data_IF_216076700309
#
_entry.id   IF_216076700309
#
_cell.length_a   1.000
_cell.length_b   1.000
_cell.length_c   1.000
_cell.angle_alpha   90.00
_cell.angle_beta   90.00
_cell.angle_gamma   90.00
#
_symmetry.space_group_name_H-M   'P 1'
#
loop_
_entity.id
_entity.type
_entity.pdbx_description
1 polymer ?
#
# COMPACT_ATOMS: atom_id res chain seq x y z
N UNK A 1 0.41 -4.50 12.13
CA UNK A 1 1.73 -4.55 12.00
C UNK A 1 2.17 -3.45 13.30
N UNK A 2 1.67 -2.30 12.67
CA UNK A 2 1.95 -1.42 14.11
C UNK A 2 1.71 -1.58 14.88
N UNK A 3 1.02 -1.79 15.71
CA UNK A 3 1.06 -2.12 17.38
C UNK A 3 1.91 -3.34 17.88
N UNK A 4 2.28 -4.65 16.83
CA UNK A 4 2.56 -5.48 16.90
C UNK A 4 4.10 -5.16 17.13
N UNK A 5 4.81 -4.34 16.30
CA UNK A 5 6.25 -3.67 16.31
C UNK A 5 6.60 -2.73 17.28
N UNK A 6 5.59 -2.26 17.94
CA UNK A 6 6.10 -0.89 18.91
C UNK A 6 6.22 -1.93 20.33
N UNK A 7 6.81 -3.49 20.61
CA UNK A 7 6.74 -4.00 21.08
C UNK A 7 8.11 -3.93 22.28
N UNK A 8 9.00 -3.36 21.79
CA UNK A 8 10.52 -3.05 22.00
C UNK A 8 10.43 -1.97 23.88
N UNK A 9 10.33 -2.75 24.62
CA UNK A 9 11.02 -1.72 25.59
C UNK A 9 10.50 -1.72 26.84
N UNK A 10 8.75 -1.24 26.49
CA UNK A 10 8.21 -1.04 27.52
C UNK A 10 6.86 -1.94 28.40
N UNK A 11 6.53 -1.88 29.28
CA UNK A 11 5.52 -2.73 29.89
C UNK A 11 4.03 -2.16 29.65
N UNK A 12 3.76 -1.05 28.49
CA UNK A 12 2.73 -0.87 28.34
C UNK A 12 2.44 -0.81 26.85
N UNK A 13 3.24 -0.86 26.32
CA UNK A 13 3.62 -1.78 24.51
C UNK A 13 3.58 -2.84 24.40
N UNK A 14 4.02 -3.84 25.36
CA UNK A 14 3.71 -4.95 26.02
C UNK A 14 2.67 -5.47 25.93
N UNK A 15 1.90 -4.63 26.71
CA UNK A 15 0.66 -4.92 27.14
C UNK A 15 -0.74 -4.34 25.59
N UNK A 16 -0.27 -3.43 25.06
CA UNK A 16 -1.29 -3.08 23.93
C UNK A 16 -1.14 -4.41 23.29
N UNK A 17 0.07 -4.44 22.73
CA UNK A 17 0.74 -5.86 21.66
C UNK A 17 0.24 -7.35 21.88
N UNK A 18 -0.05 -7.54 23.55
CA UNK A 18 -1.43 -8.52 23.87
C UNK A 18 -2.91 -8.40 23.78
N UNK A 19 -2.89 -7.23 23.76
CA UNK A 19 -4.72 -6.45 23.49
C UNK A 19 -4.70 -7.03 21.89
N UNK A 20 -4.19 -6.54 21.30
CA UNK A 20 -4.02 -6.99 19.56
C UNK A 20 -3.84 -7.65 19.24
N UNK A 21 -3.33 -8.78 19.64
CA UNK A 21 -3.42 -10.37 19.24
C UNK A 21 -4.58 -11.33 19.83
N UNK A 22 -4.82 -10.73 21.02
CA UNK A 22 -6.20 -11.23 21.53
C UNK A 22 -7.37 -10.89 20.81
N UNK A 23 -7.28 -9.58 20.21
CA UNK A 23 -8.38 -8.85 19.58
C UNK A 23 -8.26 -9.67 18.07
N UNK A 24 -7.33 -9.81 17.79
CA UNK A 24 -7.35 -10.90 15.96
C UNK A 24 -7.61 -12.04 16.29
N UNK A 25 -7.21 -12.58 17.17
CA UNK A 25 -7.64 -14.13 17.36
C UNK A 25 -8.94 -14.34 17.66
N UNK A 26 -9.74 -13.82 18.71
CA UNK A 26 -11.10 -13.71 18.35
C UNK A 26 -11.59 -13.31 17.44
N UNK A 27 -11.46 -12.36 16.50
CA UNK A 27 -11.93 -11.60 14.98
C UNK A 27 -11.80 -12.68 14.47
N UNK A 28 -10.23 -13.76 14.30
CA UNK A 28 -10.50 -14.75 13.57
C UNK A 28 -11.04 -15.73 13.87
N UNK A 29 -11.27 -16.22 15.05
CA UNK A 29 -12.14 -17.23 15.05
C UNK A 29 -13.52 -17.19 15.12
N UNK A 30 -13.68 -15.71 15.33
CA UNK A 30 -15.54 -15.70 15.13
C UNK A 30 -15.92 -15.75 13.43
N UNK A 31 -14.65 -15.20 12.71
CA UNK A 31 -14.88 -15.12 11.39
C UNK A 31 -14.72 -16.55 11.02
N UNK A 32 -14.16 -17.79 11.43
CA UNK A 32 -14.27 -18.90 10.98
C UNK A 32 -15.62 -19.54 10.99
N UNK A 33 -15.91 -19.10 12.12
CA UNK A 33 -17.43 -19.94 12.70
C UNK A 33 -18.56 -18.89 11.65
N UNK A 34 -18.48 -18.08 10.91
CA UNK A 34 -19.20 -17.26 10.78
C UNK A 34 -19.19 -17.83 9.13
N UNK A 35 -17.87 -18.48 8.50
CA UNK A 35 -17.60 -18.79 7.26
C UNK A 35 -17.85 -20.11 6.97
N UNK A 36 -18.07 -20.93 8.08
CA UNK A 36 -17.61 -22.05 7.96
C UNK A 36 -18.87 -23.03 7.23
N UNK A 37 -20.24 -22.25 7.19
CA UNK A 37 -21.94 -22.93 6.05
C UNK A 37 -21.17 -22.87 4.76
N UNK A 38 -20.16 -21.96 4.56
CA UNK A 38 -19.99 -22.09 2.69
C UNK A 38 -18.54 -22.81 2.50
N UNK A 39 -17.72 -22.97 3.79
CA UNK A 39 -15.92 -23.01 3.04
C UNK A 39 -16.14 -23.83 4.01
N UNK A 40 -16.78 -25.41 4.49
CA UNK A 40 -16.44 -25.85 5.67
C UNK A 40 -14.99 -26.78 6.30
N UNK A 41 -14.59 -27.38 5.19
CA UNK A 41 -13.33 -27.76 4.99
C UNK A 41 -11.70 -27.28 5.47
N UNK A 42 -11.66 -25.90 4.98
CA UNK A 42 -10.63 -24.80 5.56
C UNK A 42 -10.93 -23.98 6.64
N UNK A 43 -12.16 -23.76 7.17
CA UNK A 43 -12.34 -23.19 8.21
C UNK A 43 -12.78 -23.96 9.10
N UNK A 44 -12.74 -25.44 9.07
CA UNK A 44 -12.67 -26.39 9.89
C UNK A 44 -10.95 -26.70 10.46
N UNK A 45 -10.42 -26.76 9.71
CA UNK A 45 -8.53 -27.20 9.94
C UNK A 45 -7.58 -25.58 10.31
N UNK A 46 -8.36 -24.48 9.76
CA UNK A 46 -7.65 -23.03 10.48
C UNK A 46 -8.45 -23.18 12.08
N UNK A 47 -9.68 -23.45 12.35
CA UNK A 47 -10.65 -23.21 13.72
C UNK A 47 -9.39 -24.23 14.76
N UNK A 48 -9.50 -25.39 14.41
CA UNK A 48 -8.30 -26.36 14.70
C UNK A 48 -7.17 -25.78 15.40
N UNK A 49 -6.82 -25.10 15.01
CA UNK A 49 -5.57 -24.35 14.84
C UNK A 49 -5.60 -23.39 15.85
N UNK A 50 -6.36 -22.23 15.61
CA UNK A 50 -7.16 -20.70 16.02
C UNK A 50 -7.38 -20.80 17.60
N UNK A 51 -8.83 -21.78 17.65
CA UNK A 51 -9.58 -21.63 18.80
C UNK A 51 -8.53 -21.98 19.64
N UNK A 52 -7.92 -23.16 20.41
CA UNK A 52 -7.00 -23.16 21.39
C UNK A 52 -6.27 -21.55 21.83
N UNK A 53 -5.79 -20.81 20.63
CA UNK A 53 -5.07 -20.04 21.05
C UNK A 53 -5.82 -18.60 21.38
N UNK A 54 -7.36 -18.36 20.90
CA UNK A 54 -8.47 -17.54 21.32
C UNK A 54 -8.93 -17.59 22.72
N UNK A 55 -8.84 -19.15 22.86
CA UNK A 55 -8.99 -19.34 24.13
C UNK A 55 -8.33 -19.00 25.16
N UNK A 56 -6.95 -19.21 25.10
CA UNK A 56 -5.57 -18.74 26.29
C UNK A 56 -5.61 -17.52 26.47
N UNK A 57 -5.97 -16.72 25.03
CA UNK A 57 -5.81 -15.20 24.83
C UNK A 57 -7.33 -14.32 25.50
N UNK A 58 -8.38 -15.41 26.18
CA UNK A 58 -9.89 -14.91 26.57
C UNK A 58 -9.78 -14.04 27.31
N UNK A 59 -11.23 -13.58 28.04
CA UNK A 59 -11.63 -12.82 28.81
C UNK A 59 -11.25 -12.85 30.26
N UNK A 60 -10.99 -14.21 30.69
CA UNK A 60 -9.93 -14.53 31.98
C UNK A 60 -8.71 -14.20 31.86
N UNK A 61 -7.85 -12.98 31.92
CA UNK A 61 -6.56 -12.44 31.98
C UNK A 61 -5.55 -13.68 32.18
N UNK A 62 -4.68 -13.66 31.59
CA UNK A 62 -3.55 -14.92 31.41
C UNK A 62 -3.36 -15.31 33.16
N UNK A 63 -4.65 -16.21 33.56
CA UNK A 63 -4.16 -17.32 34.43
C UNK A 63 -3.45 -18.13 33.39
N UNK A 64 -1.86 -18.49 33.93
CA UNK A 64 -1.19 -19.88 33.59
C UNK A 64 -2.23 -21.03 34.21
N UNK A 65 -2.86 -21.57 33.25
CA UNK A 65 -3.43 -22.87 33.58
C UNK A 65 -2.29 -23.36 33.31
N UNK A 66 -1.98 -24.40 34.75
CA UNK A 66 -1.08 -25.18 34.36
C UNK A 66 -1.13 -26.52 33.07
N UNK A 67 -0.43 -27.22 32.95
CA UNK A 67 -0.19 -28.24 31.75
C UNK A 67 -1.09 -28.50 31.30
N UNK A 68 -1.96 -29.23 32.33
CA UNK A 68 -3.06 -30.17 32.49
C UNK A 68 -4.17 -29.61 32.76
N UNK A 69 -4.55 -28.62 32.84
CA UNK A 69 -5.71 -27.79 32.44
C UNK A 69 -5.90 -26.84 31.17
N UNK A 70 -4.79 -26.70 30.70
CA UNK A 70 -4.65 -26.53 29.06
C UNK A 70 -4.90 -27.88 28.31
N UNK A 71 -4.47 -28.70 28.24
CA UNK A 71 -4.69 -30.08 27.83
C UNK A 71 -6.04 -30.78 28.16
N UNK A 72 -6.37 -30.43 29.40
CA UNK A 72 -7.75 -30.59 29.47
C UNK A 72 -8.68 -29.59 28.85
N UNK A 73 -8.75 -28.58 28.61
CA UNK A 73 -9.76 -27.58 27.61
C UNK A 73 -9.09 -27.93 26.23
N UNK A 74 -7.65 -28.37 25.76
CA UNK A 74 -7.54 -28.99 24.20
C UNK A 74 -8.10 -30.00 24.46
N UNK A 75 -8.86 -30.75 24.87
CA UNK A 75 -9.18 -32.35 25.29
C UNK A 75 -10.60 -32.38 25.07
N UNK A 76 -11.41 -31.27 25.97
CA UNK A 76 -12.64 -30.90 26.08
C UNK A 76 -13.03 -30.29 24.47
N UNK A 77 -12.17 -29.98 23.65
CA UNK A 77 -12.54 -29.15 22.27
C UNK A 77 -12.06 -30.08 21.34
N UNK A 78 -11.88 -31.11 21.27
CA UNK A 78 -11.98 -32.08 19.82
C UNK A 78 -13.31 -31.96 19.10
N UNK A 79 -14.06 -31.32 19.66
CA UNK A 79 -15.32 -30.58 18.70
C UNK A 79 -15.06 -29.72 17.84
N UNK A 80 -15.79 -29.99 16.70
CA UNK A 80 -15.89 -29.70 14.93
C UNK A 80 -16.54 -28.12 15.68
N UNK A 81 -15.97 -27.01 14.62
CA UNK A 81 -16.67 -26.10 14.71
C UNK A 81 -17.79 -26.08 14.31
N UNK A 82 -18.08 -27.20 13.69
CA UNK A 82 -19.80 -27.13 13.31
C UNK A 82 -20.77 -27.49 14.28
N UNK A 83 -20.24 -27.63 16.02
CA UNK A 83 -20.82 -27.56 17.21
C UNK A 83 -20.71 -26.20 18.14
N UNK A 84 -19.94 -25.67 17.06
CA UNK A 84 -20.15 -24.45 18.12
C UNK A 84 -21.43 -23.52 18.31
N UNK A 85 -21.57 -22.47 18.34
CA UNK A 85 -22.62 -21.44 18.64
C UNK A 85 -22.19 -20.27 17.26
N UNK A 86 -22.98 -20.43 16.34
CA UNK A 86 -23.18 -19.19 15.43
C UNK A 86 -22.98 -17.86 15.71
N UNK A 87 -22.18 -17.01 15.44
CA UNK A 87 -21.77 -16.06 16.03
C UNK A 87 -22.92 -15.09 16.21
N UNK A 88 -23.41 -14.35 17.03
CA UNK A 88 -24.30 -13.21 17.24
C UNK A 88 -23.67 -11.74 17.18
N UNK A 89 -24.62 -10.82 17.04
CA UNK A 89 -24.26 -9.21 16.97
C UNK A 89 -24.14 -8.76 18.64
N UNK A 90 -23.01 -8.18 19.18
CA UNK A 90 -22.94 -7.41 20.82
C UNK A 90 -23.13 -6.03 20.47
N UNK A 91 -24.65 -5.71 20.32
CA UNK A 91 -24.54 -4.36 20.32
C UNK A 91 -23.46 -3.54 21.57
N UNK A 92 -23.16 -3.88 22.62
CA UNK A 92 -22.84 -2.93 23.45
C UNK A 92 -21.05 -2.85 23.02
N UNK A 93 -20.44 -3.85 21.85
CA UNK A 93 -19.29 -3.65 21.47
C UNK A 93 -19.57 -3.45 20.43
N UNK A 94 -20.04 -2.23 19.98
CA UNK A 94 -20.05 -1.44 18.41
C UNK A 94 -19.32 -0.15 19.33
N UNK A 95 -18.43 0.75 18.67
CA UNK A 95 -17.52 1.23 19.14
C UNK A 95 -17.46 2.68 17.57
N UNK A 96 -18.34 3.41 17.93
CA UNK A 96 -18.62 4.07 16.98
C UNK A 96 -18.04 5.24 16.58
N UNK A 97 -16.99 5.48 17.75
CA UNK A 97 -15.82 6.12 17.47
C UNK A 97 -14.91 5.61 17.11
N UNK A 98 -14.52 4.69 17.45
CA UNK A 98 -13.34 2.91 16.43
C UNK A 98 -13.91 3.26 15.28
N UNK A 99 -15.16 3.13 14.99
CA UNK A 99 -15.36 2.87 13.83
C UNK A 99 -15.11 4.04 12.78
N UNK A 100 -15.31 5.63 13.30
CA UNK A 100 -15.47 6.76 12.78
C UNK A 100 -13.94 6.95 12.29
N UNK A 101 -12.75 6.77 13.43
CA UNK A 101 -11.32 6.54 13.25
C UNK A 101 -10.76 6.28 12.38
N UNK A 102 -11.30 4.99 12.20
CA UNK A 102 -11.34 3.52 11.01
C UNK A 102 -11.37 3.70 10.02
N UNK A 103 -12.31 4.48 9.56
CA UNK A 103 -13.18 5.05 8.12
C UNK A 103 -12.07 6.55 7.69
N UNK A 104 -11.67 6.99 9.03
CA UNK A 104 -10.76 8.13 8.14
C UNK A 104 -9.23 7.68 8.26
N UNK A 105 -8.91 6.89 9.12
CA UNK A 105 -7.70 6.50 8.51
C UNK A 105 -7.68 5.71 7.38
N UNK A 106 -8.47 4.88 6.91
CA UNK A 106 -8.51 4.31 5.25
C UNK A 106 -8.98 5.42 4.18
N UNK A 107 -9.59 6.60 4.62
CA UNK A 107 -9.76 7.44 3.72
C UNK A 107 -8.27 8.31 3.23
N UNK A 108 -7.49 8.78 4.64
CA UNK A 108 -6.08 8.82 4.26
C UNK A 108 -5.27 8.00 3.63
N UNK A 109 -5.39 6.60 4.00
CA UNK A 109 -4.86 6.21 2.93
C UNK A 109 -4.74 5.90 2.06
N UNK A 110 -6.15 5.62 1.19
CA UNK A 110 -6.64 5.39 -0.35
C UNK A 110 -6.36 7.08 -1.04
N UNK A 111 -6.38 8.45 -0.29
CA UNK A 111 -5.89 9.58 -0.75
C UNK A 111 -4.26 9.44 -0.99
N UNK A 112 -3.58 9.02 -0.10
CA UNK A 112 -2.19 8.43 -0.26
C UNK A 112 -1.85 7.83 -1.23
N UNK A 113 -2.84 6.71 -1.58
CA UNK A 113 -2.55 5.90 -2.84
C UNK A 113 -2.68 6.40 -4.35
N UNK A 114 -3.88 7.43 -4.02
CA UNK A 114 -4.24 8.08 -4.88
C UNK A 114 -3.20 9.13 -5.68
N UNK A 115 -2.63 9.64 -5.02
CA UNK A 115 -1.86 10.52 -4.84
C UNK A 115 -0.28 10.05 -5.82
N UNK A 116 -0.12 8.31 -4.89
CA UNK A 116 1.07 7.95 -5.65
C UNK A 116 0.93 7.50 -7.04
N UNK A 117 -0.51 7.38 -7.08
CA UNK A 117 -0.91 6.82 -9.01
C UNK A 117 -0.44 7.56 -9.85
N UNK A 118 -1.23 8.95 -9.42
CA UNK A 118 -1.52 10.08 -10.18
C UNK A 118 0.29 10.88 -10.39
N UNK A 119 0.64 10.55 -9.49
CA UNK A 119 2.69 10.75 -9.75
C UNK A 119 3.41 9.73 -10.51
N UNK A 120 2.29 8.65 -11.08
CA UNK A 120 3.07 7.79 -11.54
C UNK A 120 4.27 6.82 -10.51
N UNK A 121 4.13 7.09 -9.31
CA UNK A 121 5.19 6.68 -8.35
C UNK A 121 5.30 4.69 -8.19
N UNK A 122 6.36 4.32 -8.58
CA UNK A 122 6.44 2.98 -8.23
C UNK A 122 5.96 2.35 -7.11
N UNK A 123 5.17 1.22 -6.48
CA UNK A 123 5.18 0.93 -5.38
C UNK A 123 5.99 0.30 -4.29
N UNK A 124 7.39 0.47 -4.95
CA UNK A 124 8.68 0.07 -4.23
C UNK A 124 8.77 0.96 -3.31
N UNK A 125 8.79 2.33 -4.38
CA UNK A 125 9.48 3.87 -3.78
C UNK A 125 8.34 3.88 -2.34
N UNK A 126 9.29 4.37 -1.36
CA UNK A 126 8.93 5.29 -0.01
C UNK A 126 9.40 6.48 -0.24
N UNK A 127 7.57 7.34 -0.07
CA UNK A 127 8.24 9.06 -0.41
C UNK A 127 7.67 9.39 1.37
N UNK A 128 8.53 10.68 1.53
CA UNK A 128 7.65 11.36 2.72
C UNK A 128 6.46 11.85 2.49
N UNK A 129 5.32 11.96 3.36
CA UNK A 129 4.28 12.61 2.97
C UNK A 129 4.29 14.58 4.05
N UNK A 130 3.49 14.76 3.31
CA UNK A 130 3.52 16.31 4.15
C UNK A 130 2.25 16.29 4.23
N UNK A 131 1.38 16.40 5.56
CA UNK A 131 0.15 16.63 5.97
C UNK A 131 0.05 17.81 6.77
N UNK A 132 -1.14 18.58 6.41
CA UNK A 132 -1.28 20.10 6.70
C UNK A 132 -2.96 19.80 7.68
N UNK A 133 -3.22 20.18 9.12
CA UNK A 133 -4.70 19.98 9.24
C UNK A 133 -4.24 20.04 11.22
N UNK A 134 -5.49 19.21 11.56
CA UNK A 134 -4.95 18.82 12.92
C UNK A 134 -3.88 18.33 13.37
N UNK A 135 -2.81 19.01 13.75
CA UNK A 135 -1.30 17.99 14.30
C UNK A 135 -1.65 17.09 15.34
N UNK A 136 -2.39 17.18 15.94
CA UNK A 136 -2.75 16.09 17.25
C UNK A 136 -3.10 14.81 16.78
N UNK A 137 -4.50 14.83 15.98
CA UNK A 137 -4.69 13.64 14.73
C UNK A 137 -4.39 13.16 13.91
N UNK A 138 -3.09 13.85 13.10
CA UNK A 138 -2.53 13.75 12.27
C UNK A 138 -1.40 12.70 12.50
N UNK A 139 -0.80 13.27 13.68
CA UNK A 139 0.17 13.01 14.55
C UNK A 139 -0.36 10.91 15.09
N UNK A 140 -1.91 10.43 15.71
CA UNK A 140 -2.25 9.56 15.95
C UNK A 140 -2.10 8.43 14.68
N UNK A 141 -2.45 9.30 13.47
CA UNK A 141 -2.29 8.54 12.59
C UNK A 141 -1.37 7.96 12.14
N UNK A 142 -0.40 8.89 11.74
CA UNK A 142 0.93 8.93 10.94
C UNK A 142 2.04 7.68 10.91
N UNK A 143 1.83 7.27 12.29
CA UNK A 143 2.39 5.45 12.06
C UNK A 143 1.88 4.16 11.23
N UNK A 144 0.64 4.62 11.43
CA UNK A 144 -0.62 3.90 10.19
C UNK A 144 -0.21 4.14 8.65
N UNK A 145 -0.49 5.20 8.78
CA UNK A 145 -0.38 5.74 7.12
C UNK A 145 1.45 5.47 7.09
N UNK A 146 2.21 5.29 7.33
CA UNK A 146 3.47 5.05 7.25
C UNK A 146 3.75 3.66 6.59
N UNK A 147 2.57 2.67 7.65
CA UNK A 147 2.76 1.68 7.50
C UNK A 147 1.83 0.49 6.47
N UNK A 148 1.02 1.63 6.17
CA UNK A 148 -0.21 1.06 4.78
C UNK A 148 -0.25 1.77 3.96
N UNK A 149 0.03 3.26 3.56
CA UNK A 149 0.75 3.76 2.46
C UNK A 149 2.10 3.60 1.95
N UNK A 150 2.99 2.91 2.50
CA UNK A 150 4.22 2.90 2.30
C UNK A 150 5.03 4.02 1.93
N UNK A 151 4.92 4.91 3.14
CA UNK A 151 5.41 6.02 3.49
C UNK A 151 6.79 5.83 4.10
N UNK A 152 7.65 6.80 3.74
CA UNK A 152 9.16 7.06 4.62
C UNK A 152 9.03 8.03 5.76
N UNK A 153 8.37 9.20 5.78
CA UNK A 153 7.89 9.82 6.61
C UNK A 153 7.03 10.49 6.72
N UNK A 154 6.13 10.93 7.97
CA UNK A 154 4.71 11.97 7.95
C UNK A 154 5.70 12.86 8.48
N UNK A 155 5.41 14.22 7.90
CA UNK A 155 5.74 15.65 8.22
C UNK A 155 4.53 16.22 8.22
N UNK A 156 4.09 16.57 9.71
CA UNK A 156 2.86 17.30 9.92
C UNK A 156 3.36 18.97 10.10
N UNK A 157 2.20 19.69 9.34
CA UNK A 157 2.62 21.27 8.67
C UNK A 157 1.62 21.92 9.55
N UNK A 158 1.33 23.26 9.64
CA UNK A 158 0.59 23.93 9.76
C UNK A 158 -0.27 24.47 8.23
N UNK A 159 0.65 24.68 7.22
CA UNK A 159 0.34 24.63 6.31
C UNK A 159 1.21 23.90 4.95
N UNK A 160 0.27 23.47 3.86
CA UNK A 160 1.36 22.89 2.69
C UNK A 160 2.47 24.08 2.48
N UNK A 161 3.69 23.86 1.79
CA UNK A 161 4.54 24.71 0.98
C UNK A 161 3.73 25.20 0.21
N UNK A 162 3.80 26.61 0.30
CA UNK A 162 3.16 27.77 -0.90
C UNK A 162 3.81 26.78 -2.54
N UNK A 163 3.55 27.17 -3.30
CA UNK A 163 4.39 27.07 -5.10
C UNK A 163 4.48 25.84 -5.57
N UNK A 164 4.54 24.62 -4.13
CA UNK A 164 4.32 22.93 -4.81
C UNK A 164 3.27 22.75 -6.01
N UNK A 165 3.89 22.41 -6.91
CA UNK A 165 3.08 22.23 -8.18
C UNK A 165 2.79 20.22 -8.15
N UNK A 166 3.27 19.81 -6.88
CA UNK A 166 2.74 18.40 -6.24
C UNK A 166 1.05 18.48 -6.28
N UNK A 167 0.21 17.41 -6.56
CA UNK A 167 -1.06 16.99 -6.50
C UNK A 167 -1.06 16.54 -5.02
N UNK A 168 -2.65 17.58 -4.45
CA UNK A 168 -2.88 17.51 -3.01
C UNK A 168 -4.29 16.83 -2.70
N UNK A 169 -4.52 15.64 -2.44
CA UNK A 169 -5.45 14.85 -1.80
C UNK A 169 -6.28 15.52 -0.47
N UNK A 170 -7.48 15.90 -0.18
CA UNK A 170 -7.66 16.70 0.44
C UNK A 170 -9.09 15.48 1.57
N UNK A 171 -8.95 15.58 2.45
CA UNK A 171 -9.47 14.44 3.61
C UNK A 171 -10.41 15.09 4.54
N UNK A 172 -11.27 15.29 4.70
CA UNK A 172 -11.83 16.11 5.83
C UNK A 172 -10.67 17.56 5.97
N UNK A 173 -10.79 17.89 6.56
CA UNK A 173 -9.67 19.15 7.02
C UNK A 173 -8.23 19.14 6.68
N UNK A 174 -7.86 18.25 6.49
CA UNK A 174 -6.43 17.04 6.32
C UNK A 174 -6.13 17.73 4.77
N UNK A 175 -5.12 17.98 4.20
CA UNK A 175 -4.35 18.30 2.99
C UNK A 175 -3.42 17.18 3.64
N UNK A 176 -2.95 16.45 2.39
CA UNK A 176 -2.11 15.21 2.01
C UNK A 176 -1.20 15.99 0.64
N UNK A 177 -0.17 15.62 0.72
CA UNK A 177 0.58 15.77 -0.29
C UNK A 177 2.07 15.18 -0.27
N UNK A 178 2.39 14.22 -1.41
CA UNK A 178 3.83 13.62 -1.11
C UNK A 178 4.76 14.31 -2.03
N UNK A 179 6.18 14.32 -0.60
CA UNK A 179 7.20 15.32 -1.53
C UNK A 179 7.90 14.33 -2.28
N UNK A 180 8.02 14.77 -3.24
CA UNK A 180 9.16 14.34 -4.00
C UNK A 180 10.05 15.02 -4.11
N UNK A 181 11.49 14.37 -3.98
CA UNK A 181 12.89 15.30 -4.27
C UNK A 181 13.59 14.38 -5.52
N UNK A 182 12.65 15.11 -6.19
CA UNK A 182 13.25 14.43 -8.33
C UNK A 182 14.80 15.04 -7.84
N UNK A 183 15.76 13.72 -8.01
CA UNK A 183 16.70 14.23 -8.11
C UNK A 183 16.88 14.04 -9.27
N UNK A 184 17.00 15.92 -9.61
CA UNK A 184 16.93 16.70 -10.99
C UNK A 184 18.26 15.94 -12.14
N UNK A 185 19.34 15.54 -11.30
CA UNK A 185 20.48 15.58 -12.05
C UNK A 185 20.11 13.94 -12.45
N UNK A 186 19.64 12.88 -11.63
CA UNK A 186 19.06 11.56 -11.98
C UNK A 186 18.21 11.27 -13.22
N UNK A 187 17.33 12.39 -13.00
CA UNK A 187 15.94 12.05 -14.03
C UNK A 187 16.67 12.96 -15.48
N UNK A 188 17.30 14.03 -15.70
CA UNK A 188 17.73 14.65 -16.69
C UNK A 188 18.65 13.54 -17.15
N UNK A 189 19.49 12.60 -16.63
CA UNK A 189 20.67 11.74 -16.85
C UNK A 189 19.47 10.14 -17.66
N UNK A 190 18.50 10.36 -16.68
CA UNK A 190 17.51 8.90 -17.61
C UNK A 190 16.83 9.36 -19.02
N UNK A 191 16.40 11.29 -19.07
CA UNK A 191 15.78 11.41 -20.15
C UNK A 191 16.68 11.63 -20.98
N UNK A 192 18.23 12.16 -20.69
CA UNK A 192 19.37 12.26 -21.54
C UNK A 192 19.47 11.04 -22.17
N UNK A 193 19.79 9.95 -21.67
CA UNK A 193 19.97 8.83 -21.96
C UNK A 193 18.44 7.81 -23.06
N UNK A 194 17.88 8.55 -22.52
CA UNK A 194 16.33 7.94 -23.80
C UNK A 194 16.25 9.15 -24.94
N UNK A 195 16.86 9.72 -24.71
CA UNK A 195 16.90 10.49 -26.11
C UNK A 195 18.10 9.99 -27.13
N UNK A 196 19.02 9.91 -26.63
CA UNK A 196 20.03 9.09 -27.55
C UNK A 196 19.55 8.13 -27.75
N UNK A 197 18.98 7.24 -27.16
CA UNK A 197 17.80 5.81 -27.85
C UNK A 197 17.44 6.28 -28.99
N UNK A 198 16.62 7.34 -28.38
CA UNK A 198 16.00 7.15 -29.84
C UNK A 198 16.42 8.14 -30.90
N UNK A 199 17.15 9.02 -30.85
CA UNK A 199 18.03 9.64 -31.43
C UNK A 199 19.20 8.66 -32.65
N UNK A 200 18.94 7.05 -32.09
CA UNK A 200 19.97 6.77 -32.26
C UNK A 200 18.83 5.94 -33.32
N UNK A 201 17.69 5.44 -32.94
CA UNK A 201 16.73 4.85 -33.82
C UNK A 201 16.49 5.34 -35.12
N UNK A 202 15.93 6.48 -35.13
CA UNK A 202 15.52 7.77 -35.88
C UNK A 202 17.13 7.48 -37.13
N UNK A 203 18.26 8.00 -36.80
CA UNK A 203 19.57 7.72 -37.50
C UNK A 203 20.03 6.31 -37.87
N UNK A 204 19.30 5.32 -37.58
CA UNK A 204 19.47 3.94 -38.34
C UNK A 204 17.95 3.72 -39.12
N UNK A 205 16.95 4.27 -38.94
CA UNK A 205 16.22 4.06 -39.80
C UNK A 205 16.05 5.33 -41.35
N UNK A 206 17.04 6.32 -40.67
CA UNK A 206 17.20 7.46 -42.11
C UNK A 206 18.37 6.69 -42.85
N UNK A 207 19.56 6.19 -41.74
CA UNK A 207 20.39 5.24 -43.36
C UNK A 207 19.83 4.24 -44.05
N UNK A 208 19.12 3.59 -43.46
CA UNK A 208 18.10 2.50 -44.05
C UNK A 208 17.49 3.10 -45.61
N UNK A 209 16.68 3.99 -44.84
CA UNK A 209 15.89 4.90 -46.39
C UNK A 209 16.93 5.81 -47.73
N UNK A 210 18.17 6.04 -46.63
CA UNK A 210 19.15 6.79 -47.28
C UNK A 210 19.90 6.11 -48.37
N UNK A 211 19.26 4.58 -48.29
CA UNK A 211 20.29 3.65 -49.00
C UNK A 211 19.44 3.37 -50.48
N UNK A 212 19.74 3.74 -51.41
CA UNK A 212 19.18 3.98 -52.72
C UNK A 212 18.94 2.27 -52.95
N UNK A 213 19.77 1.38 -52.88
CA UNK A 213 19.14 -0.32 -53.39
C UNK A 213 18.72 -1.07 -52.20
N UNK A 214 18.52 -0.54 -51.07
CA UNK A 214 17.22 -0.71 -50.30
C UNK A 214 16.19 -0.26 -50.50
N UNK A 215 15.92 1.35 -50.99
CA UNK A 215 14.56 1.75 -51.21
C UNK A 215 14.11 1.12 -52.44
N UNK A 216 15.30 0.66 -53.51
CA UNK A 216 14.44 0.38 -54.81
C UNK A 216 14.42 -1.25 -54.97
N UNK A 217 15.11 -2.06 -53.63
CA UNK A 217 14.50 -3.23 -53.78
C UNK A 217 13.87 -3.80 -52.60
N UNK A 218 13.18 -2.96 -51.55
CA UNK A 218 12.44 -3.02 -50.54
C UNK A 218 10.55 -3.49 -50.85
N UNK A 219 10.19 -3.62 -50.61
CA UNK A 219 8.62 -3.76 -50.63
C UNK A 219 8.02 -2.25 -50.18
N UNK A 220 7.39 -1.67 -50.97
CA UNK A 220 6.92 -0.41 -50.84
C UNK A 220 6.27 0.17 -48.93
N UNK A 221 5.04 -1.38 -48.51
CA UNK A 221 4.91 -1.12 -47.10
C UNK A 221 6.08 -1.31 -46.44
N UNK A 222 7.28 -1.96 -46.74
CA UNK A 222 8.50 -2.14 -45.54
C UNK A 222 9.24 -0.19 -45.46
N UNK A 223 8.89 0.50 -46.64
CA UNK A 223 9.72 1.53 -46.72
C UNK A 223 8.76 2.56 -46.34
N UNK A 224 7.64 2.23 -46.02
CA UNK A 224 6.40 3.57 -45.86
C UNK A 224 6.64 3.03 -43.92
N UNK A 225 6.66 1.63 -43.74
CA UNK A 225 6.83 1.57 -42.27
C UNK A 225 8.16 2.26 -41.34
N UNK A 226 9.33 2.44 -42.14
CA UNK A 226 10.33 2.95 -41.78
C UNK A 226 10.18 4.20 -41.63
N UNK A 227 9.48 4.94 -42.55
CA UNK A 227 9.50 6.18 -42.64
C UNK A 227 8.47 6.94 -41.21
N UNK A 228 6.88 5.68 -41.05
CA UNK A 228 6.28 5.89 -39.91
C UNK A 228 7.08 5.47 -38.82
N UNK A 229 8.01 4.97 -38.51
CA UNK A 229 9.04 5.10 -37.16
C UNK A 229 9.62 6.13 -37.16
N UNK A 230 10.26 6.69 -38.32
CA UNK A 230 10.90 7.89 -38.02
C UNK A 230 9.70 9.09 -37.49
N UNK A 231 8.92 9.28 -38.02
CA UNK A 231 7.73 10.06 -37.63
C UNK A 231 7.51 10.01 -35.69
N UNK A 232 7.21 8.97 -35.65
CA UNK A 232 6.73 8.10 -34.05
C UNK A 232 7.96 8.65 -33.13
N UNK A 233 9.28 7.99 -33.35
CA UNK A 233 10.20 8.57 -33.11
C UNK A 233 10.46 9.64 -33.00
N UNK A 234 10.34 11.18 -33.79
CA UNK A 234 10.10 12.36 -33.72
C UNK A 234 9.35 12.94 -33.10
N UNK A 235 8.01 12.45 -32.87
CA UNK A 235 7.25 12.70 -32.41
C UNK A 235 7.64 12.68 -30.42
N UNK A 236 8.06 11.66 -30.36
CA UNK A 236 8.53 11.16 -28.74
C UNK A 236 9.60 11.72 -28.84
N UNK A 237 10.65 12.25 -29.73
CA UNK A 237 11.80 13.00 -29.18
C UNK A 237 11.41 14.69 -28.72
N UNK A 238 10.89 14.64 -29.80
CA UNK A 238 10.14 16.35 -28.87
C UNK A 238 9.68 16.09 -27.92
N UNK A 239 8.68 15.27 -27.53
CA UNK A 239 8.12 14.95 -25.91
C UNK A 239 9.23 14.82 -24.90
N UNK A 240 10.35 14.49 -25.29
CA UNK A 240 11.25 13.79 -24.20
C UNK A 240 12.42 15.44 -24.13
N UNK A 241 12.36 15.89 -25.22
CA UNK A 241 13.19 17.09 -25.05
C UNK A 241 12.32 18.54 -24.19
N UNK A 242 10.96 18.53 -24.55
CA UNK A 242 10.20 19.18 -23.55
C UNK A 242 10.57 18.94 -22.19
N UNK A 243 9.99 17.76 -21.81
CA UNK A 243 9.89 17.31 -20.06
C UNK A 243 11.50 17.81 -19.90
N UNK A 244 12.69 17.40 -20.64
CA UNK A 244 13.79 17.78 -20.39
C UNK A 244 14.59 19.26 -19.58
N UNK A 245 13.35 20.26 -20.74
CA UNK A 245 13.72 21.02 -20.38
C UNK A 245 12.55 21.76 -19.28
N UNK A 246 11.60 21.26 -19.40
CA UNK A 246 11.16 21.43 -17.52
C UNK A 246 11.86 21.25 -16.42
N UNK A 247 12.80 20.46 -16.65
CA UNK A 247 13.65 20.55 -15.23
C UNK A 247 14.85 21.38 -15.16
N UNK A 248 14.77 22.48 -15.95
CA UNK A 248 15.79 23.67 -15.88
C UNK A 248 17.09 23.26 -16.56
#
# INVERSE_FOLDING_TARGET
KVPLQETAGDAAGQARARATRRTLLRVLETVLRLAHPIVPFITEELWQKVAPLAMRYGERGVQTLSGSALDEALAARRHSIMTQRYPQAEAGRIDEAAERWAAELKSMVDACRALRGEMGVSPAQKLPLVAAGDGARLAQFAPYLRALARLEAVEIVAELPSGSVAPVQIVGDARLMLKIEIDVAAERQRIDKEIARVEGEIRKAEAKLGNASFVERAPAAVVEQERGRIAAFGATLERLREQRARLG
#
